data_IF_612341911511
#
_entry.id   IF_612341911511
#
_cell.length_a   1.000
_cell.length_b   1.000
_cell.length_c   1.000
_cell.angle_alpha   90.00
_cell.angle_beta   90.00
_cell.angle_gamma   90.00
#
_symmetry.space_group_name_H-M   'P 1'
#
loop_
_entity.id
_entity.type
_entity.pdbx_description
1 polymer ?
#
# COMPACT_ATOMS: atom_id res chain seq x y z
N UNK A 1 38.16 -26.87 -31.48
CA UNK A 1 37.86 -25.32 -31.01
C UNK A 1 36.87 -25.58 -32.34
N UNK A 2 35.61 -25.05 -32.28
CA UNK A 2 34.70 -24.83 -32.55
C UNK A 2 33.81 -23.52 -32.36
N UNK A 3 33.74 -22.49 -33.61
CA UNK A 3 33.12 -21.09 -33.58
C UNK A 3 32.80 -20.40 -32.29
N UNK A 4 33.07 -19.19 -32.35
CA UNK A 4 32.27 -18.24 -31.31
C UNK A 4 31.78 -17.47 -31.74
N UNK A 5 30.75 -16.65 -31.73
CA UNK A 5 29.48 -16.17 -32.08
C UNK A 5 29.73 -14.96 -32.93
N UNK A 6 29.38 -15.32 -34.39
CA UNK A 6 28.69 -14.56 -34.98
C UNK A 6 27.24 -13.63 -34.55
N UNK A 7 27.28 -12.81 -33.36
CA UNK A 7 26.12 -12.23 -33.24
C UNK A 7 26.62 -10.68 -33.77
N UNK A 8 25.89 -10.52 -34.97
CA UNK A 8 25.70 -9.32 -35.37
C UNK A 8 24.85 -8.52 -34.36
N UNK A 9 24.76 -7.64 -33.43
CA UNK A 9 24.30 -6.94 -32.70
C UNK A 9 23.57 -5.62 -33.45
N UNK A 10 23.77 -5.54 -34.74
CA UNK A 10 23.02 -4.11 -35.19
C UNK A 10 23.82 -2.59 -34.54
N UNK A 11 24.92 -2.68 -34.07
CA UNK A 11 25.37 -1.32 -33.51
C UNK A 11 26.62 -1.14 -34.62
N UNK A 12 26.61 -0.04 -35.04
CA UNK A 12 27.90 0.85 -35.71
C UNK A 12 28.86 0.84 -34.92
N UNK A 13 29.58 0.08 -34.27
CA UNK A 13 31.17 0.72 -33.80
C UNK A 13 31.71 1.68 -34.60
N UNK A 14 32.01 2.56 -33.94
CA UNK A 14 32.75 4.09 -34.65
C UNK A 14 33.96 3.65 -33.61
N UNK A 15 34.84 3.14 -33.94
CA UNK A 15 36.11 2.75 -33.30
C UNK A 15 36.96 4.18 -33.88
N UNK A 16 36.66 5.12 -32.90
CA UNK A 16 37.90 6.05 -32.46
C UNK A 16 39.05 5.75 -31.92
N UNK A 17 40.34 5.01 -32.99
CA UNK A 17 41.57 5.29 -32.35
C UNK A 17 42.45 6.46 -31.97
N UNK A 18 42.17 6.89 -30.67
CA UNK A 18 43.49 7.89 -30.50
C UNK A 18 43.53 7.25 -29.38
N UNK A 19 44.98 6.95 -28.47
CA UNK A 19 45.91 6.89 -27.77
C UNK A 19 45.99 6.80 -26.14
N UNK A 20 46.18 5.91 -25.20
CA UNK A 20 46.22 6.12 -23.86
C UNK A 20 47.11 7.97 -23.75
N UNK A 21 46.19 7.78 -22.42
CA UNK A 21 46.57 8.56 -21.36
C UNK A 21 46.06 8.37 -20.08
N UNK A 22 46.45 8.14 -18.93
CA UNK A 22 46.28 7.99 -17.52
C UNK A 22 45.48 9.23 -16.83
N UNK A 23 44.77 8.83 -16.17
CA UNK A 23 44.41 9.80 -14.46
C UNK A 23 43.20 10.24 -14.24
N UNK A 24 42.39 10.12 -13.65
CA UNK A 24 42.10 10.58 -11.88
C UNK A 24 40.73 11.11 -12.13
N UNK A 25 39.61 10.21 -11.20
CA UNK A 25 38.89 10.74 -10.14
C UNK A 25 38.57 12.51 -10.31
N UNK A 26 37.54 13.14 -10.83
CA UNK A 26 36.52 13.94 -9.51
C UNK A 26 35.63 14.48 -10.79
N UNK A 27 34.51 15.06 -9.44
CA UNK A 27 33.13 15.42 -10.15
C UNK A 27 33.18 16.86 -10.82
N UNK A 28 32.24 17.12 -11.28
CA UNK A 28 31.35 18.08 -11.04
C UNK A 28 30.60 18.84 -12.76
N UNK A 29 28.99 18.88 -12.31
CA UNK A 29 27.96 19.12 -13.22
C UNK A 29 28.46 20.54 -13.45
N UNK A 30 28.86 21.49 -14.03
CA UNK A 30 28.70 22.96 -13.82
C UNK A 30 28.19 23.65 -14.93
N UNK A 31 27.13 23.70 -15.24
CA UNK A 31 25.99 24.74 -16.22
C UNK A 31 26.37 25.81 -16.46
N UNK A 32 27.03 26.54 -17.96
CA UNK A 32 27.32 27.80 -17.87
C UNK A 32 26.19 28.23 -18.92
N UNK A 33 25.33 29.22 -18.53
CA UNK A 33 24.70 30.25 -19.38
C UNK A 33 25.75 30.87 -20.60
N UNK A 34 24.88 31.53 -21.99
CA UNK A 34 25.93 32.84 -22.44
C UNK A 34 25.15 33.08 -23.86
N UNK A 35 24.56 33.67 -23.18
CA UNK A 35 23.99 34.66 -25.19
C UNK A 35 25.11 35.27 -25.56
N UNK A 36 24.52 35.20 -27.06
CA UNK A 36 24.91 36.05 -27.66
C UNK A 36 24.27 36.41 -29.08
N UNK A 37 23.86 37.52 -29.68
CA UNK A 37 22.89 37.84 -30.97
C UNK A 37 23.53 37.34 -32.26
N UNK A 38 22.71 37.19 -32.92
CA UNK A 38 22.16 38.14 -33.93
C UNK A 38 21.05 37.56 -35.19
N UNK A 39 20.88 38.41 -35.96
CA UNK A 39 19.29 38.95 -35.95
C UNK A 39 19.34 38.22 -37.87
N UNK A 40 18.25 37.37 -37.98
CA UNK A 40 17.56 37.41 -39.15
C UNK A 40 15.59 37.01 -39.34
N UNK A 41 15.18 37.72 -39.83
CA UNK A 41 13.80 37.27 -40.00
C UNK A 41 12.92 36.46 -41.34
N UNK A 42 12.12 36.18 -41.06
CA UNK A 42 10.99 35.93 -42.05
C UNK A 42 11.05 34.11 -42.68
N UNK A 43 10.13 33.51 -42.45
CA UNK A 43 8.62 33.62 -42.22
C UNK A 43 7.38 32.13 -41.77
N UNK A 44 6.88 32.23 -41.14
CA UNK A 44 5.61 31.58 -41.07
C UNK A 44 5.43 29.84 -41.27
N UNK A 45 5.22 29.27 -40.07
CA UNK A 45 4.25 28.78 -39.96
C UNK A 45 3.44 27.87 -38.61
N UNK A 46 2.90 28.27 -37.85
CA UNK A 46 1.65 27.20 -37.14
C UNK A 46 2.29 25.84 -36.27
N UNK A 47 2.19 26.38 -34.82
CA UNK A 47 1.50 25.76 -33.72
C UNK A 47 2.05 25.63 -32.40
N UNK A 48 1.54 25.44 -31.53
CA UNK A 48 2.22 25.73 -29.63
C UNK A 48 2.49 24.27 -29.36
N UNK A 49 3.92 23.93 -28.81
CA UNK A 49 4.03 22.62 -27.98
C UNK A 49 3.27 23.14 -26.52
N UNK A 50 1.80 22.25 -26.50
CA UNK A 50 1.39 21.86 -25.23
C UNK A 50 2.14 20.79 -24.78
N UNK A 51 3.29 21.17 -23.91
CA UNK A 51 3.75 20.31 -23.11
C UNK A 51 2.56 19.70 -21.88
N UNK A 52 1.74 18.52 -22.31
CA UNK A 52 1.23 18.29 -21.14
C UNK A 52 1.50 16.19 -20.84
N UNK A 53 2.58 16.31 -19.95
CA UNK A 53 3.00 14.49 -20.13
C UNK A 53 2.15 14.21 -19.00
N UNK A 54 0.96 13.64 -19.38
CA UNK A 54 0.01 12.73 -19.10
C UNK A 54 -0.97 11.59 -19.27
N UNK A 55 -0.15 10.74 -19.43
CA UNK A 55 0.03 9.31 -19.83
C UNK A 55 -1.01 8.75 -18.29
N UNK A 56 -2.14 8.74 -18.58
CA UNK A 56 -3.22 8.21 -17.40
C UNK A 56 -3.30 6.76 -17.54
N UNK A 57 -2.61 5.62 -17.08
CA UNK A 57 -3.45 4.37 -17.51
C UNK A 57 -4.59 4.08 -17.64
N UNK A 58 -4.88 3.45 -18.88
CA UNK A 58 -6.51 2.96 -19.00
C UNK A 58 -6.84 2.28 -18.48
N UNK A 59 -7.87 2.17 -17.80
CA UNK A 59 -9.09 1.15 -17.35
C UNK A 59 -9.69 0.20 -18.00
N UNK A 60 -9.60 -1.13 -18.00
CA UNK A 60 -10.09 -1.73 -19.09
C UNK A 60 -12.05 -2.06 -19.72
N UNK A 61 -12.36 -0.41 -19.29
CA UNK A 61 -13.78 -0.55 -19.13
C UNK A 61 -14.10 0.36 -20.29
N UNK A 62 -12.70 1.19 -21.00
CA UNK A 62 -13.06 2.13 -21.79
C UNK A 62 -12.64 1.94 -23.84
N UNK A 63 -13.42 0.51 -23.92
CA UNK A 63 -12.71 0.03 -25.39
C UNK A 63 -13.24 1.17 -26.39
N UNK A 64 -13.64 2.33 -26.37
CA UNK A 64 -14.00 2.67 -27.67
C UNK A 64 -13.48 4.11 -28.38
N UNK A 65 -11.91 4.18 -28.17
CA UNK A 65 -11.40 5.75 -28.46
C UNK A 65 -10.51 4.65 -29.85
N UNK A 66 -10.77 5.47 -31.18
CA UNK A 66 -10.11 4.96 -32.04
C UNK A 66 -8.72 5.03 -32.45
N UNK A 67 -7.88 4.01 -31.53
CA UNK A 67 -6.61 4.86 -31.46
C UNK A 67 -5.87 5.03 -32.93
N UNK A 68 -4.80 5.94 -32.82
CA UNK A 68 -4.13 6.66 -34.17
C UNK A 68 -3.70 4.69 -34.92
N UNK A 69 -3.27 5.13 -35.98
CA UNK A 69 -2.11 4.50 -36.90
C UNK A 69 -0.81 3.93 -36.12
N UNK A 70 -0.21 5.08 -35.83
CA UNK A 70 0.94 4.82 -34.93
C UNK A 70 0.59 4.42 -33.61
N UNK A 71 -0.50 4.16 -32.74
CA UNK A 71 -0.34 3.89 -31.20
C UNK A 71 -1.26 2.51 -31.85
N UNK A 72 -1.46 1.83 -32.93
CA UNK A 72 -1.54 0.77 -33.37
C UNK A 72 -0.27 -0.15 -33.56
N UNK A 73 0.60 0.50 -34.41
CA UNK A 73 2.02 -0.24 -34.84
C UNK A 73 2.51 -0.19 -33.30
N UNK A 74 2.45 0.52 -32.38
CA UNK A 74 3.49 0.48 -31.42
C UNK A 74 2.82 -0.46 -30.11
N UNK A 75 1.62 -0.61 -30.12
CA UNK A 75 0.66 -1.94 -29.42
C UNK A 75 0.91 -2.88 -29.95
N UNK A 76 1.20 -3.25 -31.34
CA UNK A 76 1.78 -4.73 -31.93
C UNK A 76 3.27 -4.91 -31.78
N UNK A 77 4.07 -4.12 -31.32
CA UNK A 77 5.66 -4.01 -31.07
C UNK A 77 6.02 -5.17 -29.87
N UNK A 78 6.73 -6.17 -30.59
CA UNK A 78 7.13 -7.14 -29.52
C UNK A 78 7.98 -6.52 -27.96
N UNK A 79 8.69 -5.32 -28.29
CA UNK A 79 8.84 -4.68 -26.84
C UNK A 79 7.65 -4.62 -26.01
N UNK A 80 6.15 -4.06 -26.27
CA UNK A 80 5.44 -3.66 -25.82
C UNK A 80 4.34 -4.53 -25.03
N UNK A 81 4.67 -6.04 -26.22
CA UNK A 81 3.94 -6.93 -25.64
C UNK A 81 4.61 -7.53 -24.43
N UNK A 82 6.18 -7.72 -24.48
CA UNK A 82 6.57 -7.86 -23.13
C UNK A 82 6.57 -7.17 -22.10
N UNK A 83 6.82 -5.44 -22.17
CA UNK A 83 6.30 -4.95 -21.37
C UNK A 83 4.62 -5.27 -20.52
N UNK A 84 3.45 -5.25 -21.41
CA UNK A 84 2.57 -5.87 -20.54
C UNK A 84 2.60 -7.61 -19.89
N UNK A 85 3.14 -8.26 -20.46
CA UNK A 85 3.55 -9.83 -20.01
C UNK A 85 4.07 -9.81 -18.78
N UNK A 86 5.26 -8.83 -18.86
CA UNK A 86 5.91 -8.48 -17.38
C UNK A 86 4.90 -7.06 -16.44
N UNK A 87 4.30 -7.32 -16.60
CA UNK A 87 3.30 -6.16 -15.57
C UNK A 87 2.37 -6.82 -15.05
N UNK A 88 1.80 -7.81 -16.07
CA UNK A 88 0.57 -8.42 -15.41
C UNK A 88 1.24 -9.77 -15.05
N UNK A 89 2.35 -10.07 -14.69
CA UNK A 89 3.18 -11.30 -13.88
C UNK A 89 3.36 -10.61 -12.74
N UNK A 90 4.37 -9.69 -12.96
CA UNK A 90 4.03 -8.33 -11.38
C UNK A 90 2.81 -8.29 -10.60
N UNK A 91 1.92 -8.26 -11.33
CA UNK A 91 0.62 -7.79 -10.64
C UNK A 91 0.41 -9.22 -10.67
N UNK A 92 0.06 -10.32 -11.17
CA UNK A 92 -0.18 -11.15 -10.82
C UNK A 92 0.70 -12.01 -9.14
N UNK A 93 1.93 -11.96 -9.06
CA UNK A 93 2.78 -12.21 -7.88
C UNK A 93 2.01 -11.40 -6.61
N UNK A 94 2.37 -10.31 -6.85
CA UNK A 94 1.58 -9.10 -5.39
C UNK A 94 0.18 -9.73 -5.64
N UNK A 95 -0.98 -10.40 -6.44
CA UNK A 95 -2.33 -10.60 -5.61
C UNK A 95 -2.06 -11.88 -5.23
N UNK A 96 -0.85 -12.72 -5.25
CA UNK A 96 -1.00 -13.83 -5.21
C UNK A 96 0.00 -14.32 -3.64
N UNK A 97 0.97 -13.09 -3.47
CA UNK A 97 1.30 -13.02 -2.19
C UNK A 97 0.63 -13.42 -1.14
N UNK A 98 -0.78 -12.04 -0.33
CA UNK A 98 -0.98 -12.87 0.50
C UNK A 98 -1.89 -14.34 0.44
N UNK A 99 -1.78 -15.27 -0.30
CA UNK A 99 -2.40 -16.62 -0.65
C UNK A 99 -1.28 -17.68 -0.36
N UNK A 100 0.40 -16.78 -0.30
CA UNK A 100 1.23 -17.94 0.11
C UNK A 100 1.34 -18.15 1.38
N UNK A 101 2.47 -19.09 1.64
CA UNK A 101 2.57 -19.90 2.97
C UNK A 101 3.07 -18.56 3.68
N UNK A 102 3.40 -18.56 4.95
CA UNK A 102 3.80 -18.17 5.91
C UNK A 102 5.47 -17.45 5.38
N UNK A 103 6.61 -18.64 5.36
CA UNK A 103 7.55 -18.53 4.92
C UNK A 103 7.54 -17.66 3.36
N UNK A 104 7.21 -17.71 2.77
CA UNK A 104 7.03 -16.96 1.27
C UNK A 104 6.55 -15.25 1.50
N UNK A 105 5.97 -15.66 2.71
CA UNK A 105 5.47 -13.80 2.90
C UNK A 105 6.62 -13.40 3.77
N UNK A 106 7.05 -14.02 4.95
CA UNK A 106 8.40 -13.16 5.55
C UNK A 106 9.40 -12.93 4.28
N UNK A 107 9.93 -14.31 3.57
CA UNK A 107 11.07 -14.03 2.86
C UNK A 107 10.34 -12.64 1.86
N UNK A 108 9.73 -12.44 1.21
CA UNK A 108 9.72 -11.44 0.61
C UNK A 108 9.21 -10.15 1.38
N UNK A 109 8.77 -9.75 2.53
CA UNK A 109 8.87 -8.79 3.34
C UNK A 109 10.57 -8.83 3.78
N UNK A 110 10.87 -9.63 4.33
CA UNK A 110 12.73 -9.19 4.38
C UNK A 110 13.61 -8.81 3.52
N UNK A 111 13.15 -9.02 1.92
CA UNK A 111 13.51 -8.51 0.58
C UNK A 111 13.17 -7.10 0.60
N UNK A 112 11.69 -7.07 0.91
CA UNK A 112 11.02 -5.66 1.05
C UNK A 112 11.39 -4.56 1.83
N UNK A 113 12.12 -5.00 3.02
CA UNK A 113 12.54 -4.33 3.82
C UNK A 113 14.03 -3.61 3.39
N UNK A 114 15.00 -5.02 3.07
CA UNK A 114 16.17 -4.25 2.69
C UNK A 114 16.16 -3.21 1.98
N UNK A 115 15.27 -3.99 0.66
CA UNK A 115 15.35 -2.49 -0.22
C UNK A 115 15.02 -1.59 -0.19
N UNK A 116 14.26 -0.79 1.12
CA UNK A 116 13.92 0.62 1.71
C UNK A 116 15.20 1.10 2.19
N UNK A 117 15.84 0.21 2.97
CA UNK A 117 17.24 0.64 4.23
C UNK A 117 18.20 0.25 3.54
N UNK A 118 18.51 0.41 2.91
CA UNK A 118 19.65 -0.10 1.58
C UNK A 118 21.33 0.12 2.81
N UNK A 119 21.30 1.32 3.75
CA UNK A 119 22.18 1.91 4.59
C UNK A 119 21.77 1.32 6.30
N UNK A 120 21.06 0.54 6.06
CA UNK A 120 20.77 -0.28 7.99
C UNK A 120 22.25 -1.12 7.61
N UNK A 121 22.59 -1.54 9.01
CA UNK A 121 23.59 -3.01 8.78
C UNK A 121 22.85 -3.78 9.31
N UNK A 122 23.62 -5.09 9.32
CA UNK A 122 22.56 -6.30 9.23
C UNK A 122 22.13 -6.11 10.49
N UNK A 123 22.87 -6.20 11.82
CA UNK A 123 22.11 -6.68 13.12
C UNK A 123 20.59 -5.70 13.11
N UNK A 124 20.33 -4.00 12.39
CA UNK A 124 19.60 -3.10 12.79
C UNK A 124 18.41 -3.83 11.22
N UNK A 125 18.36 -4.44 11.00
CA UNK A 125 18.42 -5.54 9.48
C UNK A 125 17.06 -6.28 10.10
N UNK A 126 17.81 -7.23 10.84
CA UNK A 126 17.49 -8.18 11.83
C UNK A 126 16.52 -8.17 12.71
N UNK A 127 16.14 -6.89 12.95
CA UNK A 127 15.47 -6.46 13.90
C UNK A 127 14.05 -5.87 13.04
N UNK A 128 14.13 -5.36 12.12
CA UNK A 128 12.91 -5.25 11.58
C UNK A 128 12.18 -6.40 10.61
N UNK A 129 12.76 -7.58 10.59
CA UNK A 129 12.35 -8.34 10.15
C UNK A 129 11.61 -10.08 10.91
N UNK A 130 10.26 -9.50 9.95
CA UNK A 130 9.41 -10.63 10.44
C UNK A 130 9.46 -12.18 10.62
N UNK A 131 8.81 -12.82 11.76
CA UNK A 131 9.23 -13.78 11.98
C UNK A 131 7.98 -14.67 11.51
N UNK A 132 7.73 -16.09 11.38
CA UNK A 132 6.73 -16.75 11.04
C UNK A 132 6.26 -17.26 11.68
N UNK A 133 6.29 -17.11 12.73
CA UNK A 133 5.29 -17.13 14.08
C UNK A 133 4.69 -15.78 14.20
N UNK A 134 4.95 -14.56 13.19
CA UNK A 134 4.38 -13.49 13.56
C UNK A 134 2.79 -13.02 13.06
N UNK A 135 2.82 -14.14 11.93
CA UNK A 135 1.88 -14.30 11.11
C UNK A 135 0.79 -15.74 10.97
N UNK A 136 -0.59 -15.60 11.55
CA UNK A 136 -1.32 -16.61 11.21
C UNK A 136 -1.69 -16.93 9.63
N UNK A 137 -1.14 -18.47 9.15
CA UNK A 137 -1.18 -18.86 7.72
C UNK A 137 -2.65 -19.07 7.38
N UNK A 138 -3.14 -18.44 6.06
CA UNK A 138 -4.34 -18.17 5.70
C UNK A 138 -4.06 -18.45 4.50
N UNK A 139 -3.21 -19.43 4.24
CA UNK A 139 -3.18 -20.44 2.77
C UNK A 139 -4.67 -21.08 2.57
N UNK A 140 -4.82 -21.73 3.84
CA UNK A 140 -6.02 -22.81 3.36
C UNK A 140 -7.15 -22.00 3.08
N UNK A 141 -7.46 -20.62 2.60
CA UNK A 141 -8.71 -19.79 2.29
C UNK A 141 -8.85 -20.04 0.75
N UNK A 142 -9.24 -21.13 0.33
CA UNK A 142 -9.88 -21.32 -1.13
C UNK A 142 -10.49 -20.24 -1.81
N UNK A 143 -11.51 -19.16 -1.33
CA UNK A 143 -12.41 -18.17 -2.05
C UNK A 143 -10.88 -17.59 -2.63
N UNK A 144 -11.66 -16.17 -3.57
CA UNK A 144 -11.11 -15.26 -4.03
C UNK A 144 -11.28 -14.45 -3.28
N UNK A 145 -9.75 -13.59 -2.79
CA UNK A 145 -9.58 -12.62 -1.74
C UNK A 145 -10.43 -11.18 -2.90
N UNK A 146 -11.40 -10.95 -2.63
CA UNK A 146 -11.97 -9.91 -3.10
C UNK A 146 -13.15 -9.07 -1.92
N UNK A 147 -13.68 -7.94 -2.52
CA UNK A 147 -14.08 -7.29 -1.05
C UNK A 147 -15.03 -8.25 -0.98
N UNK A 148 -16.12 -9.30 -1.71
CA UNK A 148 -17.12 -9.94 -1.49
C UNK A 148 -17.26 -10.77 -0.29
N UNK A 149 -16.01 -11.69 -0.25
CA UNK A 149 -15.41 -12.70 0.65
C UNK A 149 -14.37 -12.30 1.54
N UNK A 150 -14.62 -11.06 1.99
CA UNK A 150 -13.51 -10.21 3.35
C UNK A 150 -14.41 -10.86 4.04
N UNK A 151 -15.92 -10.85 4.23
CA UNK A 151 -16.32 -11.11 5.55
C UNK A 151 -16.27 -12.46 6.16
N UNK A 152 -16.37 -13.13 4.54
CA UNK A 152 -16.21 -14.99 5.43
C UNK A 152 -14.64 -14.97 5.23
N UNK A 153 -13.79 -14.72 5.17
CA UNK A 153 -12.32 -14.66 5.62
C UNK A 153 -12.09 -14.23 6.90
N UNK A 154 -12.84 -13.11 7.04
CA UNK A 154 -12.29 -12.93 8.60
C UNK A 154 -12.93 -13.48 9.75
N UNK A 155 -14.03 -14.43 9.33
CA UNK A 155 -15.00 -14.98 10.02
C UNK A 155 -14.24 -16.22 10.16
N UNK A 156 -13.46 -16.99 9.24
CA UNK A 156 -12.96 -18.09 9.17
C UNK A 156 -11.22 -17.91 9.93
N UNK A 157 -11.01 -16.76 10.02
CA UNK A 157 -9.55 -16.80 10.67
C UNK A 157 -9.73 -16.07 12.03
N UNK A 158 -10.57 -14.88 12.18
CA UNK A 158 -10.35 -13.95 13.23
C UNK A 158 -11.36 -14.92 14.32
N UNK A 159 -10.26 -15.08 15.59
CA UNK A 159 -10.97 -15.54 16.68
C UNK A 159 -10.88 -14.58 18.16
N UNK A 160 -9.74 -13.07 17.31
CA UNK A 160 -10.01 -12.07 18.67
C UNK A 160 -11.22 -11.35 19.07
N UNK A 161 -11.28 -11.01 19.97
CA UNK A 161 -12.20 -9.84 20.39
C UNK A 161 -12.50 -8.37 19.49
N UNK A 162 -10.93 -8.31 19.02
CA UNK A 162 -11.01 -7.14 18.69
C UNK A 162 -10.08 -7.19 17.22
N UNK A 163 -10.12 -6.62 16.36
CA UNK A 163 -9.12 -6.31 14.75
C UNK A 163 -8.74 -5.09 14.37
N UNK A 164 -7.96 -4.86 13.78
CA UNK A 164 -7.50 -4.04 13.14
C UNK A 164 -7.23 -4.44 11.61
N UNK A 165 -8.02 -3.67 10.91
CA UNK A 165 -7.44 -3.99 8.97
C UNK A 165 -7.07 -2.26 8.61
N UNK A 166 -5.39 -3.18 8.37
CA UNK A 166 -5.27 -2.06 7.59
C UNK A 166 -5.01 -1.98 5.52
N UNK A 167 -5.30 -0.60 5.61
CA UNK A 167 -5.68 -0.80 4.18
C UNK A 167 -4.56 0.30 3.01
N UNK A 168 -4.69 0.00 2.04
CA UNK A 168 -3.36 1.37 1.40
C UNK A 168 -4.11 2.56 1.54
N UNK A 169 -5.45 2.85 1.23
CA UNK A 169 -6.20 3.71 0.80
C UNK A 169 -7.26 4.06 1.55
N UNK A 170 -7.82 5.30 1.85
CA UNK A 170 -8.84 6.10 2.33
C UNK A 170 -10.16 5.70 1.66
N UNK A 171 -10.10 5.53 0.12
CA UNK A 171 -11.14 5.23 -0.19
C UNK A 171 -11.53 3.49 -0.28
N UNK A 172 -10.14 2.87 -0.25
CA UNK A 172 -10.33 1.09 0.22
C UNK A 172 -11.02 0.92 1.52
N UNK A 173 -10.53 2.12 2.61
CA UNK A 173 -11.23 1.82 3.81
C UNK A 173 -12.55 2.26 4.28
N UNK A 174 -13.05 2.84 3.50
CA UNK A 174 -14.28 3.05 3.32
C UNK A 174 -15.50 1.92 2.72
N UNK A 175 -14.84 1.18 1.79
CA UNK A 175 -15.31 -0.11 1.13
C UNK A 175 -15.42 -1.50 1.77
N UNK A 176 -14.14 -1.09 2.83
CA UNK A 176 -13.88 -2.52 3.82
C UNK A 176 -15.08 -2.39 4.67
N UNK A 177 -15.18 -1.26 5.42
CA UNK A 177 -15.99 -0.88 6.48
C UNK A 177 -17.49 -1.11 6.25
N UNK A 178 -18.44 -0.65 4.89
CA UNK A 178 -19.04 -1.31 4.33
C UNK A 178 -19.63 -2.68 4.12
N UNK A 179 -18.44 -3.63 3.97
CA UNK A 179 -18.51 -4.84 4.23
C UNK A 179 -18.24 -5.89 5.31
N UNK A 180 -17.94 -4.98 6.40
CA UNK A 180 -18.15 -5.05 8.16
C UNK A 180 -19.17 -4.42 8.55
N UNK A 181 -20.38 -4.52 8.12
CA UNK A 181 -21.63 -4.01 8.63
C UNK A 181 -21.56 -2.86 9.37
N UNK A 182 -20.46 -1.90 8.58
CA UNK A 182 -20.50 -0.33 9.04
C UNK A 182 -20.53 -0.14 10.36
N UNK A 183 -21.26 0.54 10.98
CA UNK A 183 -21.92 1.73 12.21
C UNK A 183 -21.80 0.56 13.05
N UNK A 184 -22.17 -0.90 13.09
CA UNK A 184 -22.93 -1.68 14.05
C UNK A 184 -21.85 -2.76 14.75
N UNK A 185 -20.22 -2.73 14.00
CA UNK A 185 -19.26 -3.53 14.24
C UNK A 185 -17.62 -3.31 14.21
N UNK A 186 -17.56 -1.88 12.84
CA UNK A 186 -16.64 -1.17 12.66
C UNK A 186 -16.29 -0.05 12.98
N UNK A 187 -15.36 1.07 13.04
CA UNK A 187 -15.29 2.07 13.02
C UNK A 187 -14.02 2.23 11.90
N UNK A 188 -14.80 3.42 11.05
CA UNK A 188 -13.58 4.15 10.35
C UNK A 188 -12.47 5.62 11.06
N UNK A 189 -10.86 5.20 10.96
CA UNK A 189 -9.91 5.90 11.11
C UNK A 189 -8.92 6.30 10.40
N UNK A 190 -9.49 7.76 9.70
CA UNK A 190 -9.19 8.18 7.89
C UNK A 190 -8.94 9.46 8.26
N UNK A 191 -7.91 9.81 7.13
CA UNK A 191 -7.52 11.59 7.23
C UNK A 191 -8.84 12.46 6.72
N UNK A 192 -9.84 12.50 6.30
CA UNK A 192 -10.76 12.86 6.55
C UNK A 192 -11.62 13.48 7.84
N UNK A 193 -11.15 12.77 8.91
CA UNK A 193 -11.76 13.39 9.97
C UNK A 193 -10.35 14.06 10.98
N UNK A 194 -10.74 14.71 11.97
CA UNK A 194 -9.52 15.27 12.22
C UNK A 194 -9.21 13.82 13.65
N UNK A 195 -7.56 14.27 13.21
CA UNK A 195 -6.96 13.12 14.12
C UNK A 195 -7.32 13.45 15.19
N UNK A 196 -7.37 14.49 16.30
CA UNK A 196 -8.44 14.57 17.48
C UNK A 196 -9.92 13.71 17.99
N UNK A 197 -10.12 13.52 16.70
CA UNK A 197 -11.82 13.08 17.22
C UNK A 197 -11.80 11.66 17.29
N UNK A 198 -10.60 11.18 15.79
CA UNK A 198 -10.58 9.95 15.92
C UNK A 198 -10.07 9.22 17.45
N UNK A 199 -8.82 9.79 18.26
CA UNK A 199 -8.23 9.86 19.02
C UNK A 199 -9.27 9.58 20.01
N UNK A 200 -9.98 10.34 20.58
CA UNK A 200 -11.10 10.53 20.87
C UNK A 200 -12.20 9.02 20.85
N UNK A 201 -12.63 8.87 19.78
CA UNK A 201 -13.12 8.15 19.65
C UNK A 201 -12.96 6.62 19.87
N UNK A 202 -11.30 6.08 19.14
CA UNK A 202 -10.40 5.44 19.98
C UNK A 202 -10.64 4.93 21.63
N UNK A 203 -10.48 6.27 22.18
CA UNK A 203 -10.41 6.49 24.09
C UNK A 203 -11.80 6.15 24.30
N UNK A 204 -12.96 6.26 23.52
CA UNK A 204 -14.25 6.09 24.12
C UNK A 204 -14.79 4.49 24.07
N UNK A 205 -13.53 3.57 23.23
CA UNK A 205 -14.27 2.17 22.35
C UNK A 205 -13.51 1.64 23.42
N UNK A 206 -12.31 1.96 23.34
CA UNK A 206 -11.02 1.15 24.24
C UNK A 206 -10.54 1.41 25.61
N UNK A 207 -10.53 2.50 26.06
CA UNK A 207 -11.01 2.87 27.31
C UNK A 207 -11.85 1.82 28.34
N UNK A 208 -11.09 0.89 29.36
CA UNK A 208 -11.97 -0.27 30.21
C UNK A 208 -12.76 1.42 30.99
N UNK A 209 -14.28 -0.04 30.78
CA UNK A 209 -15.23 0.77 31.09
C UNK A 209 -15.49 0.19 32.67
N UNK A 210 -15.11 1.76 33.99
CA UNK A 210 -15.16 1.31 35.49
C UNK A 210 -16.89 1.07 35.23
N UNK A 211 -16.54 -0.41 35.79
CA UNK A 211 -18.26 -0.99 36.27
C UNK A 211 -18.69 0.29 37.00
N UNK A 212 -20.01 0.54 35.97
CA UNK A 212 -20.91 1.26 36.36
C UNK A 212 -22.30 0.66 36.97
N UNK A 213 -21.62 0.13 38.36
CA UNK A 213 -22.52 -0.38 39.21
C UNK A 213 -23.73 1.32 39.11
N UNK A 214 -24.83 0.68 38.53
CA UNK A 214 -26.63 1.16 38.80
C UNK A 214 -26.57 2.28 39.23
N UNK A 215 -26.62 3.62 38.42
CA UNK A 215 -27.63 4.71 38.73
C UNK A 215 -28.67 4.72 37.37
N UNK A 216 -29.54 4.15 37.71
CA UNK A 216 -30.61 4.69 36.99
C UNK A 216 -31.15 6.13 37.29
N UNK A 217 -30.92 7.09 35.96
CA UNK A 217 -31.34 8.54 36.51
C UNK A 217 -32.24 8.49 34.91
N UNK A 218 -34.01 8.68 35.57
CA UNK A 218 -35.00 9.12 34.59
C UNK A 218 -34.71 10.47 34.27
N UNK A 219 -35.57 11.03 33.29
CA UNK A 219 -35.25 12.19 32.94
C UNK A 219 -34.60 12.77 32.15
N UNK A 220 -34.82 13.85 30.62
CA UNK A 220 -35.89 14.19 30.15
C UNK A 220 -35.47 14.50 28.68
N UNK A 221 -36.92 14.51 28.16
CA UNK A 221 -37.37 15.10 27.16
C UNK A 221 -36.14 16.32 25.79
N UNK A 222 -35.56 16.18 24.63
CA UNK A 222 -35.87 16.68 23.52
C UNK A 222 -35.14 16.43 23.03
N UNK A 223 -34.60 15.75 21.35
CA UNK A 223 -34.55 16.11 20.40
C UNK A 223 -34.78 14.86 19.15
N UNK A 224 -36.22 14.69 18.85
CA UNK A 224 -36.39 13.97 17.60
C UNK A 224 -36.13 14.56 16.14
N UNK A 225 -35.23 13.83 15.64
CA UNK A 225 -34.68 13.99 14.39
C UNK A 225 -33.44 13.32 13.94
N UNK A 226 -32.96 12.16 13.52
CA UNK A 226 -32.27 11.85 13.26
C UNK A 226 -31.46 10.42 13.57
N UNK A 227 -31.78 9.54 12.49
CA UNK A 227 -31.19 7.95 12.06
C UNK A 227 -30.66 7.76 13.25
N UNK A 228 -30.76 6.05 13.57
CA UNK A 228 -30.08 5.02 13.91
C UNK A 228 -30.27 4.96 15.29
N UNK A 229 -30.81 4.24 16.32
CA UNK A 229 -30.44 3.92 17.43
C UNK A 229 -29.33 2.93 17.42
N UNK A 230 -28.21 2.69 17.25
CA UNK A 230 -27.51 1.71 17.54
C UNK A 230 -27.14 1.09 18.96
N UNK A 231 -27.55 0.08 19.45
CA UNK A 231 -27.48 -0.38 21.00
C UNK A 231 -25.91 -0.05 21.36
N UNK A 232 -26.40 0.26 22.77
CA UNK A 232 -25.21 0.71 23.83
C UNK A 232 -24.26 -0.33 24.15
N UNK A 233 -24.48 -1.59 23.68
CA UNK A 233 -23.77 -3.04 24.16
C UNK A 233 -22.83 -3.56 23.28
N UNK A 234 -23.19 -3.20 21.83
CA UNK A 234 -22.23 -3.28 20.68
C UNK A 234 -20.69 -3.14 20.62
N UNK A 235 -19.83 -4.05 21.40
CA UNK A 235 -18.66 -3.59 21.51
C UNK A 235 -18.12 -3.36 20.48
N UNK A 236 -17.71 -2.81 19.57
CA UNK A 236 -16.76 -2.77 18.18
C UNK A 236 -15.98 -3.49 17.67
N UNK A 237 -15.75 -3.96 17.24
CA UNK A 237 -14.96 -5.61 16.87
C UNK A 237 -13.71 -4.91 15.94
N UNK A 238 -14.06 -3.83 15.02
CA UNK A 238 -13.14 -3.54 13.54
C UNK A 238 -12.54 -2.15 13.88
N UNK A 239 -11.49 -1.86 13.47
CA UNK A 239 -11.34 -0.53 13.74
C UNK A 239 -10.31 -0.18 12.32
N UNK A 240 -10.39 0.18 11.52
CA UNK A 240 -10.36 -0.08 9.66
C UNK A 240 -9.56 1.50 9.39
N UNK A 241 -8.23 1.21 9.02
CA UNK A 241 -7.57 2.55 9.13
C UNK A 241 -6.11 2.43 7.56
N UNK A 242 -5.69 3.85 7.30
CA UNK A 242 -4.54 3.36 6.65
C UNK A 242 -3.49 3.32 7.90
N UNK A 243 -2.34 2.74 7.37
CA UNK A 243 -1.10 2.00 8.47
C UNK A 243 -0.72 4.28 8.65
N UNK A 244 -0.44 5.16 8.10
CA UNK A 244 -0.39 6.48 8.43
C UNK A 244 -1.10 7.37 9.11
N UNK A 245 -2.32 6.63 9.29
CA UNK A 245 -3.78 7.61 10.13
C UNK A 245 -3.30 6.48 11.64
N UNK A 246 -3.01 5.37 11.42
CA UNK A 246 -3.10 4.82 12.93
C UNK A 246 -1.90 4.67 13.03
N UNK A 247 -0.71 4.94 12.78
CA UNK A 247 0.63 5.34 13.35
C UNK A 247 0.31 6.42 14.25
N UNK A 248 -0.10 7.51 13.38
CA UNK A 248 -0.64 8.73 14.37
C UNK A 248 -1.29 8.94 15.87
N UNK A 249 -2.10 7.67 15.23
CA UNK A 249 -3.26 7.60 16.39
C UNK A 249 -2.41 6.62 17.86
N UNK A 250 -1.47 5.39 17.34
CA UNK A 250 -1.04 4.79 18.06
C UNK A 250 0.10 6.13 18.86
N UNK A 251 0.86 6.67 18.30
CA UNK A 251 1.63 7.98 18.89
C UNK A 251 0.68 8.68 19.79
N UNK A 252 -0.62 9.04 19.64
CA UNK A 252 -0.97 9.96 20.10
C UNK A 252 -2.09 8.81 21.73
N UNK A 253 -1.70 7.96 21.92
CA UNK A 253 -2.93 7.15 22.81
C UNK A 253 -2.21 5.55 22.75
N UNK A 254 -1.64 4.80 23.94
CA UNK A 254 -1.51 3.22 24.09
C UNK A 254 -2.33 2.49 24.30
N UNK A 255 -3.92 2.77 24.02
CA UNK A 255 -5.02 2.01 24.56
C UNK A 255 -5.35 0.74 23.31
N UNK A 256 -4.33 0.16 22.49
CA UNK A 256 -4.48 -0.72 21.82
C UNK A 256 -3.25 -1.61 22.02
N UNK A 257 -2.59 -1.07 22.95
CA UNK A 257 -1.73 -1.91 23.40
C UNK A 257 -2.02 -2.72 24.90
N UNK A 258 -2.79 -1.64 25.95
CA UNK A 258 -3.85 -2.36 26.83
C UNK A 258 -4.34 -3.42 27.24
N UNK A 259 -5.09 -4.04 27.69
CA UNK A 259 -5.41 -5.37 28.32
C UNK A 259 -4.70 -6.64 27.66
N UNK A 260 -5.10 -7.33 28.38
CA UNK A 260 -5.09 -9.08 28.46
C UNK A 260 -5.67 -9.19 27.06
N UNK A 261 -6.78 -8.74 26.06
CA UNK A 261 -7.60 -9.20 25.30
C UNK A 261 -6.05 -9.51 23.85
N UNK A 262 -6.97 -10.40 23.10
CA UNK A 262 -5.92 -11.26 21.88
C UNK A 262 -6.17 -9.65 20.77
N UNK A 263 -5.37 -9.35 20.40
CA UNK A 263 -6.20 -8.69 18.70
C UNK A 263 -5.14 -8.66 17.63
N UNK A 264 -6.10 -8.79 16.80
CA UNK A 264 -5.45 -9.75 14.88
C UNK A 264 -5.50 -8.31 14.49
N UNK A 265 -4.36 -8.31 13.51
CA UNK A 265 -3.91 -7.61 12.64
C UNK A 265 -4.23 -7.90 11.21
N UNK A 266 -5.34 -7.28 9.93
CA UNK A 266 -5.33 -8.23 8.65
C UNK A 266 -5.21 -7.05 7.66
N UNK A 267 -4.28 -7.31 7.10
CA UNK A 267 -3.94 -6.74 6.27
C UNK A 267 -3.95 -6.47 5.05
N UNK A 268 -5.17 -5.57 4.11
CA UNK A 268 -5.76 -5.92 3.20
C UNK A 268 -4.51 -5.79 1.55
N UNK A 269 -3.90 -6.83 1.61
CA UNK A 269 -3.14 -7.01 0.69
C UNK A 269 -2.84 -7.57 -1.00
N UNK A 270 -4.35 -8.40 -0.76
CA UNK A 270 -5.02 -8.42 -2.12
C UNK A 270 -5.04 -7.63 -2.99
N UNK A 271 -5.81 -6.35 -2.60
CA UNK A 271 -6.57 -5.29 -3.43
C UNK A 271 -4.67 -4.71 -4.15
N UNK A 272 -5.16 -4.44 -5.22
CA UNK A 272 -4.60 -3.45 -5.90
C UNK A 272 -5.30 -1.74 -6.61
N UNK A 273 -4.27 -0.91 -6.33
CA UNK A 273 -5.01 0.59 -6.50
C UNK A 273 -4.77 0.80 -8.03
N UNK A 274 -4.96 1.95 -8.88
CA UNK A 274 -5.07 1.90 -10.31
C UNK A 274 -3.88 2.21 -10.76
N UNK A 275 -2.66 1.84 -9.56
CA UNK A 275 -1.24 2.10 -10.04
C UNK A 275 -0.69 0.58 -10.33
N UNK A 276 -1.25 -0.57 -9.51
CA UNK A 276 -0.97 -2.20 -9.47
C UNK A 276 0.18 -1.96 -7.91
N UNK A 277 -0.04 -0.98 -7.11
CA UNK A 277 0.30 -0.94 -6.26
C UNK A 277 -0.62 -1.74 -5.20
N UNK A 278 0.10 -2.66 -4.48
CA UNK A 278 -0.34 -3.29 -3.21
C UNK A 278 -0.18 -2.16 -1.74
N UNK A 279 -0.47 -2.28 -0.52
CA UNK A 279 -0.52 -1.89 0.31
C UNK A 279 0.91 -2.41 0.91
N UNK A 280 1.88 -2.93 0.76
CA UNK A 280 3.37 -3.66 0.71
C UNK A 280 4.11 -2.92 -0.31
N UNK A 281 3.95 -2.27 -1.65
CA UNK A 281 4.18 -1.64 -2.92
C UNK A 281 4.08 -0.34 -2.99
N UNK A 282 3.22 0.43 -1.80
CA UNK A 282 3.14 1.84 -1.58
C UNK A 282 4.04 2.51 -1.41
N UNK A 283 3.83 3.66 -1.52
CA UNK A 283 4.89 4.55 -0.58
C UNK A 283 4.70 4.95 0.79
N UNK A 284 4.27 4.35 1.15
CA UNK A 284 3.99 4.38 2.51
C UNK A 284 3.94 2.75 3.55
N UNK A 285 4.52 2.03 2.74
CA UNK A 285 4.96 0.30 3.15
C UNK A 285 5.98 0.49 4.12
N UNK A 286 7.07 1.49 4.34
CA UNK A 286 7.72 1.33 5.37
C UNK A 286 7.31 1.92 6.29
N UNK A 287 6.18 2.94 6.57
CA UNK A 287 5.18 2.86 7.92
C UNK A 287 4.45 1.59 8.14
N UNK A 288 3.74 1.12 6.99
CA UNK A 288 2.99 -0.15 7.51
C UNK A 288 3.94 -1.35 8.41
N UNK A 289 5.32 -1.38 8.00
CA UNK A 289 6.09 -2.60 8.66
C UNK A 289 6.58 -1.67 10.34
N UNK A 290 6.95 -0.71 10.32
CA UNK A 290 7.35 0.01 11.38
C UNK A 290 6.09 -0.42 12.14
N UNK A 291 4.91 0.09 11.83
CA UNK A 291 3.85 -0.31 12.77
C UNK A 291 3.11 -1.79 13.57
N UNK A 292 3.66 -2.57 11.84
CA UNK A 292 3.45 -4.02 12.86
C UNK A 292 4.53 -4.02 13.71
N UNK A 293 5.48 -3.59 13.53
CA UNK A 293 6.43 -4.31 14.32
C UNK A 293 6.34 -3.36 15.49
N UNK A 294 5.68 -2.57 16.05
CA UNK A 294 5.31 -1.50 16.92
C UNK A 294 4.33 -2.54 17.93
N UNK A 295 3.47 -3.03 16.86
CA UNK A 295 2.16 -3.91 17.69
C UNK A 295 3.01 -4.89 18.32
N UNK A 296 3.52 -5.70 17.33
CA UNK A 296 4.48 -6.68 17.77
C UNK A 296 5.31 -6.87 18.61
N UNK A 297 5.91 -5.86 18.95
CA UNK A 297 6.93 -5.71 19.71
C UNK A 297 6.48 -5.27 21.64
N UNK A 298 5.13 -4.48 21.51
CA UNK A 298 4.19 -4.09 22.82
C UNK A 298 3.08 -4.63 22.85
N UNK A 299 2.77 -5.77 21.98
CA UNK A 299 1.86 -6.41 22.65
C UNK A 299 2.00 -7.68 21.95
N UNK A 300 2.04 -9.03 22.98
CA UNK A 300 2.80 -10.54 22.51
C UNK A 300 1.35 -11.39 22.41
N UNK A 301 0.08 -11.05 22.02
CA UNK A 301 -1.27 -11.40 21.98
C UNK A 301 -1.72 -11.15 19.90
N UNK A 302 -0.66 -10.15 19.73
CA UNK A 302 -0.85 -10.05 18.25
C UNK A 302 -0.39 -10.99 17.37
N UNK A 303 -0.99 -11.23 16.39
CA UNK A 303 -1.50 -11.66 15.04
C UNK A 303 -1.62 -11.17 13.89
N UNK A 304 -0.85 -11.38 12.95
CA UNK A 304 -0.81 -10.77 11.60
C UNK A 304 -1.62 -11.52 10.29
N UNK A 305 -2.39 -11.34 9.91
CA UNK A 305 -2.89 -12.11 8.90
C UNK A 305 -3.32 -11.35 7.52
N UNK A 306 -2.66 -11.57 6.57
CA UNK A 306 -2.70 -11.16 5.01
C UNK A 306 -4.19 -11.63 4.73
N UNK A 307 -5.29 -10.80 4.01
CA UNK A 307 -5.83 -10.95 3.28
C UNK A 307 -5.63 -10.32 1.34
#
# INVERSE_FOLDING_TARGET
MVYADDLDDGLDYQVNDVAENEISDNESVTLASGNESDEVTIGEAKRPLDTDDHVKPVSAEDSEKPLSKRQKKLANSSFYQKKLERMEYEKSQKQNLPKGSTEKIVEYLATSIRDKNPDLSALELDELYFKKQDFISTERFEKERTLDNFQDFINNFSKSPRAIVLCQSNIRVADIYRSLSGHQAAVKLFSKTKLKDDVTRVESLLAPKKDSKSEKKKNNRFNKNGKGKTDPSAVVKYFISTPNRLQKIVESTDLFFQGKEKLDIFVDASYLDPKNNTIFTSDDSAILYNLLKEFLKKKTSVKILLY
#
